data_IF_986776703413
#
_entry.id   IF_986776703413
#
_cell.length_a   1.000
_cell.length_b   1.000
_cell.length_c   1.000
_cell.angle_alpha   90.00
_cell.angle_beta   90.00
_cell.angle_gamma   90.00
#
_symmetry.space_group_name_H-M   'P 1'
#
loop_
_entity.id
_entity.type
_entity.pdbx_description
1 polymer ?
#
# COMPACT_ATOMS: atom_id res chain seq x y z
N UNK A 1 -14.65 20.15 1.18
CA UNK A 1 -14.38 21.26 0.35
C UNK A 1 -14.51 20.99 -1.10
N UNK A 2 -14.78 21.92 -1.52
CA UNK A 2 -15.56 21.75 -3.17
C UNK A 2 -14.03 21.39 -4.27
N UNK A 3 -14.37 20.38 -5.21
CA UNK A 3 -13.41 19.76 -5.61
C UNK A 3 -12.45 20.95 -6.47
N UNK A 4 -13.13 22.18 -6.80
CA UNK A 4 -12.41 23.58 -8.10
C UNK A 4 -11.30 23.81 -6.67
N UNK A 5 -12.06 23.99 -5.07
CA UNK A 5 -10.50 24.66 -4.66
C UNK A 5 -9.76 23.59 -4.09
N UNK A 6 -9.98 22.02 -3.94
CA UNK A 6 -8.42 21.46 -3.96
C UNK A 6 -7.73 21.88 -5.01
N UNK A 7 -8.17 21.72 -6.14
CA UNK A 7 -7.23 21.58 -7.50
C UNK A 7 -6.94 23.36 -7.44
N UNK A 8 -7.33 24.49 -6.85
CA UNK A 8 -6.89 25.96 -6.76
C UNK A 8 -6.13 25.45 -5.90
N UNK A 9 -6.15 25.40 -4.45
CA UNK A 9 -4.84 25.33 -3.88
C UNK A 9 -3.57 24.48 -4.13
N UNK A 10 -3.91 23.59 -4.82
CA UNK A 10 -2.57 22.38 -5.31
C UNK A 10 -2.17 23.46 -6.55
N UNK A 11 -2.73 24.23 -7.36
CA UNK A 11 -2.04 25.00 -8.35
C UNK A 11 -1.36 26.10 -7.78
N UNK A 12 -1.74 26.40 -6.10
CA UNK A 12 -1.17 27.46 -5.82
C UNK A 12 0.17 26.92 -5.20
N UNK A 13 0.03 25.93 -4.82
CA UNK A 13 1.49 25.21 -4.42
C UNK A 13 2.36 25.12 -5.58
N UNK A 14 2.35 24.53 -6.52
CA UNK A 14 2.78 24.27 -7.96
C UNK A 14 3.59 25.74 -8.14
N UNK A 15 2.89 26.85 -8.62
CA UNK A 15 3.57 28.02 -8.58
C UNK A 15 4.37 28.38 -7.79
N UNK A 16 4.13 28.21 -6.79
CA UNK A 16 4.84 28.49 -5.13
C UNK A 16 6.22 27.98 -5.26
N UNK A 17 6.28 26.57 -5.87
CA UNK A 17 7.28 25.68 -5.82
C UNK A 17 8.11 25.74 -7.10
N UNK A 18 7.72 26.44 -7.78
CA UNK A 18 7.95 26.39 -9.38
C UNK A 18 8.30 24.53 -9.71
N UNK A 19 7.23 24.41 -9.52
CA UNK A 19 7.00 22.81 -9.83
C UNK A 19 5.92 22.31 -10.69
N UNK A 20 6.04 21.65 -11.69
CA UNK A 20 4.88 20.77 -12.58
C UNK A 20 4.62 19.52 -12.21
N UNK A 21 3.18 19.70 -11.07
CA UNK A 21 2.36 18.74 -11.31
C UNK A 21 1.02 19.48 -12.46
N UNK A 22 1.14 20.04 -12.94
CA UNK A 22 -0.04 21.09 -13.54
C UNK A 22 -0.65 20.03 -14.78
N UNK A 23 -0.49 18.91 -14.52
CA UNK A 23 -1.11 18.21 -15.88
C UNK A 23 -1.82 16.54 -15.76
N UNK A 24 -1.93 16.32 -14.17
CA UNK A 24 -2.68 15.53 -13.75
C UNK A 24 -3.99 15.90 -14.01
N UNK A 25 -4.27 14.32 -14.36
CA UNK A 25 -5.57 14.13 -14.85
C UNK A 25 -6.83 13.76 -13.86
N UNK A 26 -5.61 14.28 -12.88
CA UNK A 26 -6.96 13.55 -11.92
C UNK A 26 -8.18 13.95 -11.28
N UNK A 27 -8.73 12.93 -10.84
CA UNK A 27 -10.60 13.33 -10.54
C UNK A 27 -10.01 13.89 -9.30
N UNK A 28 -11.04 14.21 -8.20
CA UNK A 28 -11.51 15.17 -7.01
C UNK A 28 -10.91 14.13 -5.97
N UNK A 29 -11.74 13.08 -6.11
CA UNK A 29 -11.42 11.83 -5.31
C UNK A 29 -9.90 11.40 -5.12
N UNK A 30 -8.75 10.89 -5.93
CA UNK A 30 -8.11 11.08 -5.98
C UNK A 30 -6.71 12.07 -5.40
N UNK A 31 -7.55 13.00 -5.79
CA UNK A 31 -6.34 14.45 -4.86
C UNK A 31 -7.11 14.35 -3.14
N UNK A 32 -8.29 14.11 -2.96
CA UNK A 32 -8.80 13.87 -1.60
C UNK A 32 -8.10 13.13 -0.23
N UNK A 33 -7.25 11.70 -1.50
CA UNK A 33 -6.90 11.26 -0.26
C UNK A 33 -5.99 11.39 0.48
N UNK A 34 -4.69 12.24 -0.85
CA UNK A 34 -3.88 12.85 -0.04
C UNK A 34 -4.04 13.89 0.84
N UNK A 35 -4.69 14.65 0.74
CA UNK A 35 -5.55 15.80 1.86
C UNK A 35 -5.95 14.60 2.95
N UNK A 36 -6.81 13.92 3.05
CA UNK A 36 -7.11 12.60 4.21
C UNK A 36 -5.87 12.90 4.51
N UNK A 37 -5.14 11.96 4.25
CA UNK A 37 -3.82 11.29 4.49
C UNK A 37 -2.85 12.33 5.39
N UNK A 38 -2.95 13.89 5.38
CA UNK A 38 -2.70 14.98 5.93
C UNK A 38 -3.36 15.86 6.58
N UNK A 39 -4.46 15.27 7.41
CA UNK A 39 -5.25 16.32 7.79
C UNK A 39 -5.90 17.24 7.18
N UNK A 40 -5.90 17.48 6.35
CA UNK A 40 -6.35 18.62 4.73
C UNK A 40 -4.93 19.59 5.12
N UNK A 41 -4.03 19.45 5.15
CA UNK A 41 -3.26 20.32 5.43
C UNK A 41 -2.16 20.50 3.74
N UNK A 42 -2.45 21.00 2.97
CA UNK A 42 -2.59 20.89 1.64
C UNK A 42 -1.43 21.17 1.40
N UNK A 43 -0.51 22.10 1.80
CA UNK A 43 1.47 22.02 1.54
C UNK A 43 1.74 20.53 2.17
N UNK A 44 1.58 19.99 2.83
CA UNK A 44 1.70 18.80 2.95
C UNK A 44 1.39 17.54 1.86
N UNK A 45 0.14 17.67 1.78
CA UNK A 45 -0.65 16.77 0.76
C UNK A 45 -0.15 16.63 -0.71
N UNK A 46 0.41 18.32 -0.86
CA UNK A 46 1.32 18.54 -2.70
C UNK A 46 2.26 18.06 -2.35
N UNK A 47 3.17 18.27 -1.43
CA UNK A 47 4.78 17.19 -1.04
C UNK A 47 4.60 15.57 -1.10
N UNK A 48 3.67 15.57 -0.41
CA UNK A 48 3.58 13.76 -0.86
C UNK A 48 3.29 13.20 -1.97
N UNK A 49 2.21 13.99 -2.44
CA UNK A 49 1.69 13.88 -3.61
C UNK A 49 3.30 14.10 -4.76
N UNK A 50 3.74 14.75 -4.74
CA UNK A 50 5.29 15.19 -5.37
C UNK A 50 6.25 14.22 -5.36
N UNK A 51 6.30 13.46 -4.16
CA UNK A 51 7.34 12.95 -4.07
C UNK A 51 6.95 11.39 -4.26
N UNK A 52 5.72 10.99 -4.25
CA UNK A 52 5.12 9.62 -4.83
C UNK A 52 5.22 9.89 -6.63
N UNK A 53 5.30 10.92 -7.64
CA UNK A 53 5.03 10.87 -8.44
C UNK A 53 6.77 11.19 -9.13
N UNK A 54 7.71 12.04 -8.65
CA UNK A 54 8.90 12.11 -8.48
C UNK A 54 9.41 10.20 -8.66
N UNK A 55 9.17 9.35 -7.10
CA UNK A 55 9.34 7.99 -7.20
C UNK A 55 8.95 7.07 -8.25
N UNK A 56 8.10 7.58 -8.61
CA UNK A 56 6.96 6.83 -10.08
C UNK A 56 7.87 6.55 -11.18
N UNK A 57 8.46 8.08 -11.27
CA UNK A 57 9.36 8.66 -12.54
C UNK A 57 10.87 7.89 -12.20
N UNK A 58 11.71 7.76 -11.26
CA UNK A 58 12.75 7.30 -10.90
C UNK A 58 12.59 6.00 -11.10
N UNK A 59 11.23 5.20 -10.79
CA UNK A 59 11.50 3.75 -10.49
C UNK A 59 10.19 2.79 -10.61
N UNK A 60 9.63 3.27 -12.09
CA UNK A 60 8.40 2.86 -12.46
C UNK A 60 8.13 1.12 -12.66
N UNK A 61 9.01 0.38 -12.87
CA UNK A 61 8.60 -1.03 -12.32
C UNK A 61 8.38 -1.06 -11.16
N UNK A 62 8.63 -0.14 -10.03
CA UNK A 62 7.76 -0.55 -8.70
C UNK A 62 6.43 0.11 -8.33
N UNK A 63 5.20 -0.10 -9.32
CA UNK A 63 3.82 0.68 -9.70
C UNK A 63 3.74 -0.31 -10.51
N UNK A 64 2.11 -0.33 -10.33
CA UNK A 64 1.27 -1.13 -11.32
C UNK A 64 0.93 -0.28 -12.50
N UNK A 65 0.58 -0.77 -13.68
CA UNK A 65 0.54 0.04 -14.37
C UNK A 65 -0.62 -0.42 -15.41
N UNK A 66 -1.03 -2.21 -15.40
CA UNK A 66 -2.07 -2.84 -15.81
C UNK A 66 -3.46 -3.09 -14.88
N UNK A 67 -4.45 -3.54 -15.69
CA UNK A 67 -5.42 -4.11 -14.98
C UNK A 67 -4.81 -5.26 -13.97
N UNK A 68 -5.92 -5.48 -12.83
CA UNK A 68 -5.95 -6.80 -12.19
C UNK A 68 -5.83 -7.91 -12.45
N UNK A 69 -6.88 -8.26 -13.87
CA UNK A 69 -6.93 -9.09 -14.78
C UNK A 69 -5.57 -10.00 -15.18
N UNK A 70 -4.27 -8.76 -15.54
CA UNK A 70 -2.98 -9.64 -16.01
C UNK A 70 -2.43 -9.84 -14.72
N UNK A 71 -3.00 -9.47 -13.73
CA UNK A 71 -2.00 -10.27 -12.57
C UNK A 71 -2.80 -11.62 -11.82
N UNK A 72 -3.94 -11.77 -12.47
CA UNK A 72 -4.75 -12.96 -12.03
C UNK A 72 -4.13 -14.12 -11.17
N UNK A 73 -3.42 -14.85 -12.14
CA UNK A 73 -2.25 -15.74 -11.68
C UNK A 73 -1.55 -15.50 -10.56
N UNK A 74 -1.11 -14.10 -9.85
CA UNK A 74 -0.13 -13.89 -8.79
C UNK A 74 -1.20 -14.02 -7.55
N UNK A 75 -2.26 -12.69 -7.85
CA UNK A 75 -3.20 -12.06 -6.74
C UNK A 75 -3.54 -14.05 -6.56
N UNK A 76 -4.10 -15.22 -7.19
CA UNK A 76 -4.63 -16.28 -6.72
C UNK A 76 -3.73 -17.21 -5.82
N UNK A 77 -2.46 -16.00 -5.94
CA UNK A 77 -1.36 -17.21 -4.96
C UNK A 77 -1.61 -16.27 -3.46
N UNK A 78 -2.62 -15.67 -3.30
CA UNK A 78 -3.18 -15.31 -1.73
C UNK A 78 -1.83 -14.61 -1.06
N UNK A 79 -1.02 -13.84 -1.59
CA UNK A 79 0.26 -13.08 -1.42
C UNK A 79 -0.03 -12.32 -0.25
N UNK A 80 -1.96 -11.77 -0.41
CA UNK A 80 -2.33 -10.37 0.04
C UNK A 80 -3.67 -10.94 0.01
N UNK A 81 -4.28 -10.62 1.05
CA UNK A 81 -5.43 -10.72 1.50
C UNK A 81 -6.20 -9.03 1.59
N UNK A 82 -7.65 -8.71 0.99
CA UNK A 82 -8.79 -8.15 1.27
C UNK A 82 -9.34 -8.17 2.35
N UNK A 83 -9.93 -7.65 3.29
CA UNK A 83 -10.71 -8.57 4.42
C UNK A 83 -12.19 -7.34 4.40
N UNK A 84 -13.11 -7.64 5.30
CA UNK A 84 -14.65 -7.02 5.80
C UNK A 84 -13.91 -6.91 7.36
N UNK A 85 -12.56 -6.70 7.57
CA UNK A 85 -12.39 -6.76 9.06
C UNK A 85 -11.90 -5.35 9.37
N UNK A 86 -12.12 -4.74 10.46
CA UNK A 86 -11.89 -3.62 11.03
C UNK A 86 -10.97 -3.62 12.15
N UNK A 87 -9.93 -3.00 12.75
CA UNK A 87 -9.52 -2.54 13.36
C UNK A 87 -10.31 -2.22 14.61
N UNK A 88 -9.87 -1.87 15.82
CA UNK A 88 -10.81 -1.32 17.21
C UNK A 88 -11.28 0.34 16.90
N UNK A 89 -9.85 1.10 16.26
CA UNK A 89 -10.15 2.37 15.83
C UNK A 89 -10.93 2.56 14.41
N UNK A 90 -11.24 1.19 13.97
CA UNK A 90 -12.40 1.63 12.40
C UNK A 90 -10.82 1.67 11.20
N UNK A 91 -10.25 1.15 11.59
CA UNK A 91 -8.88 0.92 10.14
C UNK A 91 -9.39 -0.20 9.52
N UNK A 92 -9.59 -0.28 8.27
CA UNK A 92 -9.82 -1.22 7.22
C UNK A 92 -8.33 -2.20 7.79
N UNK A 93 -8.51 -3.62 8.08
CA UNK A 93 -7.40 -4.73 7.79
C UNK A 93 -6.96 -5.37 6.63
N UNK A 94 -5.72 -5.17 6.03
CA UNK A 94 -5.26 -5.70 5.40
C UNK A 94 -4.05 -6.78 5.59
N UNK A 95 -4.38 -8.33 4.99
CA UNK A 95 -3.27 -9.25 5.40
C UNK A 95 -1.92 -9.31 4.54
N UNK A 96 -1.04 -9.26 4.54
CA UNK A 96 -0.01 -10.11 3.50
C UNK A 96 0.87 -11.31 4.17
N UNK A 97 0.75 -11.84 3.19
CA UNK A 97 0.95 -13.45 3.73
C UNK A 97 2.52 -13.64 2.80
N UNK A 98 3.62 -13.25 3.84
CA UNK A 98 5.33 -13.68 3.51
C UNK A 98 4.87 -14.77 2.81
N UNK A 99 5.05 -15.91 3.86
CA UNK A 99 5.34 -17.52 3.07
C UNK A 99 4.80 -17.38 2.10
N UNK A 100 3.66 -16.80 1.46
CA UNK A 100 3.15 -17.35 -0.10
C UNK A 100 3.92 -16.68 -1.20
N UNK A 101 4.99 -15.58 -1.01
CA UNK A 101 5.78 -14.78 -1.93
C UNK A 101 6.97 -16.33 -2.46
N UNK A 102 7.15 -16.38 -3.66
CA UNK A 102 8.22 -17.28 -4.43
C UNK A 102 8.59 -16.56 -5.33
N UNK A 103 9.75 -16.38 -5.17
CA UNK A 103 10.66 -15.66 -6.33
C UNK A 103 11.13 -17.05 -7.55
N UNK A 104 10.50 -18.01 -7.47
CA UNK A 104 9.90 -18.92 -8.57
C UNK A 104 8.74 -19.10 -9.66
N UNK A 105 8.18 -18.14 -9.00
CA UNK A 105 6.98 -18.25 -9.85
C UNK A 105 6.45 -16.86 -9.93
N UNK A 106 7.20 -15.71 -9.31
CA UNK A 106 6.66 -14.40 -9.52
C UNK A 106 7.68 -13.41 -9.42
N UNK A 107 7.97 -12.16 -9.88
CA UNK A 107 8.83 -11.47 -9.68
C UNK A 107 8.39 -10.40 -8.61
N UNK A 108 9.41 -10.17 -7.26
CA UNK A 108 9.05 -9.73 -6.47
C UNK A 108 8.96 -8.31 -6.38
N UNK A 109 9.50 -7.62 -7.13
CA UNK A 109 9.47 -5.81 -7.31
C UNK A 109 8.03 -5.54 -8.92
N UNK A 110 7.65 -6.45 -9.34
CA UNK A 110 6.78 -6.08 -10.37
C UNK A 110 5.69 -6.95 -10.56
N UNK A 111 5.48 -7.69 -9.69
CA UNK A 111 3.98 -8.69 -9.10
C UNK A 111 4.07 -8.48 -8.07
N UNK A 112 4.54 -8.99 -7.05
CA UNK A 112 4.15 -9.19 -5.79
C UNK A 112 3.72 -7.02 -5.20
N UNK A 113 4.55 -6.46 -5.93
CA UNK A 113 4.13 -4.94 -5.66
C UNK A 113 3.04 -4.11 -6.25
N UNK A 114 2.93 -4.75 -7.28
CA UNK A 114 1.62 -4.63 -8.46
C UNK A 114 0.41 -4.94 -7.96
N UNK A 115 0.54 -6.26 -7.26
CA UNK A 115 -1.01 -6.65 -6.56
C UNK A 115 -1.42 -5.85 -5.25
N UNK A 116 -0.06 -5.24 -4.09
CA UNK A 116 -0.44 -4.32 -3.38
C UNK A 116 -0.69 -3.20 -4.18
N UNK A 117 -0.54 -2.97 -5.40
CA UNK A 117 -1.04 -1.54 -5.83
C UNK A 117 -2.60 -1.64 -5.86
N UNK A 118 -3.01 -2.46 -6.56
CA UNK A 118 -3.89 -3.33 -7.17
C UNK A 118 -4.88 -3.25 -6.07
N UNK A 119 -4.79 -4.50 -4.73
CA UNK A 119 -5.18 -4.20 -4.11
C UNK A 119 -5.59 -2.50 -2.80
N UNK A 120 -4.67 -1.75 -3.11
CA UNK A 120 -4.92 -0.56 -2.47
C UNK A 120 -5.87 0.75 -3.05
N UNK A 121 -5.15 0.49 -4.08
CA UNK A 121 -6.01 1.18 -5.59
C UNK A 121 -7.47 1.15 -5.23
N UNK A 122 -7.94 -0.14 -4.92
CA UNK A 122 -9.52 -0.67 -5.01
C UNK A 122 -9.86 -0.39 -3.10
N UNK A 123 -9.14 -0.38 -2.39
CA UNK A 123 -9.47 -0.15 -1.27
C UNK A 123 -9.53 1.39 -0.91
N UNK A 124 -8.38 2.30 -0.98
CA UNK A 124 -9.08 3.68 -1.47
C UNK A 124 -9.87 4.18 -2.18
N UNK A 125 -10.46 3.94 -2.99
CA UNK A 125 -11.42 4.15 -3.33
C UNK A 125 -12.95 3.37 -3.06
N UNK A 126 -12.39 2.55 -2.61
CA UNK A 126 -14.34 1.82 -1.83
C UNK A 126 -14.22 1.71 -0.56
N UNK A 127 -13.55 1.85 0.38
CA UNK A 127 -13.56 1.74 1.40
C UNK A 127 -13.35 3.24 2.26
N UNK A 128 -14.47 4.23 2.65
CA UNK A 128 -14.05 5.38 3.16
C UNK A 128 -13.21 5.80 4.59
N UNK A 129 -13.47 4.71 5.57
CA UNK A 129 -12.39 4.15 6.60
C UNK A 129 -11.20 4.40 6.24
N UNK A 130 -10.68 3.90 5.25
CA UNK A 130 -9.30 4.33 4.94
C UNK A 130 -8.50 5.71 5.19
N UNK A 131 -9.37 6.42 5.18
CA UNK A 131 -8.87 7.73 5.91
C UNK A 131 -8.78 8.20 6.96
N UNK A 132 -9.08 7.23 8.06
CA UNK A 132 -8.84 6.57 9.55
C UNK A 132 -6.91 6.28 9.38
N UNK A 133 -6.89 5.49 8.16
CA UNK A 133 -5.26 4.81 8.35
C UNK A 133 -5.78 3.09 7.43
N UNK A 134 -5.03 2.57 7.61
CA UNK A 134 -5.16 1.28 7.56
C UNK A 134 -3.99 0.12 8.41
N UNK A 135 -4.43 -0.48 9.05
CA UNK A 135 -3.91 -2.09 9.42
C UNK A 135 -3.43 -3.02 8.83
N UNK A 136 -2.34 -2.87 8.70
CA UNK A 136 -1.63 -4.47 7.92
C UNK A 136 -1.23 -5.62 9.23
N UNK A 137 -1.66 -6.47 8.62
CA UNK A 137 -1.31 -7.79 9.71
C UNK A 137 0.02 -8.74 8.54
N UNK A 138 0.44 -8.38 9.05
CA UNK A 138 2.23 -9.22 7.93
C UNK A 138 2.11 -10.96 8.65
N UNK A 139 1.98 -11.73 8.12
CA UNK A 139 1.89 -13.03 8.62
C UNK A 139 3.30 -13.56 7.64
N UNK A 140 4.46 -13.36 9.32
CA UNK A 140 5.56 -14.23 8.79
C UNK A 140 5.80 -15.41 8.74
N UNK A 141 4.95 -16.01 8.75
CA UNK A 141 5.12 -17.62 8.69
C UNK A 141 5.47 -18.09 7.18
N UNK A 142 6.88 -19.14 7.26
CA UNK A 142 7.28 -19.57 6.14
C UNK A 142 7.98 -18.64 5.69
N UNK A 143 8.49 -17.62 6.42
CA UNK A 143 9.71 -16.63 5.53
C UNK A 143 10.75 -17.34 5.42
N UNK A 144 10.99 -16.95 3.78
CA UNK A 144 11.98 -17.63 3.10
C UNK A 144 13.64 -17.08 3.08
N UNK A 145 14.37 -17.77 2.83
CA UNK A 145 15.98 -17.26 2.20
C UNK A 145 15.79 -16.79 1.48
N UNK A 146 15.39 -17.01 0.28
CA UNK A 146 15.13 -15.87 -0.79
C UNK A 146 14.75 -14.63 -0.95
N UNK A 147 13.33 -14.29 -0.11
CA UNK A 147 12.55 -13.06 0.26
C UNK A 147 13.98 -12.76 1.75
N UNK A 148 14.30 -13.19 1.94
CA UNK A 148 15.53 -12.21 2.93
C UNK A 148 16.26 -11.78 2.13
N UNK A 149 17.02 -12.52 1.66
CA UNK A 149 17.95 -12.24 -0.23
C UNK A 149 17.71 -11.06 -0.91
N UNK A 150 16.31 -10.98 -0.69
CA UNK A 150 15.77 -9.53 -1.68
C UNK A 150 15.43 -8.77 -1.05
N UNK A 151 15.87 -8.71 0.92
CA UNK A 151 16.11 -7.29 1.09
C UNK A 151 17.09 -7.04 1.27
N UNK A 152 17.66 -6.36 -0.06
CA UNK A 152 18.87 -5.32 -0.06
C UNK A 152 18.75 -3.80 0.23
N UNK A 153 19.68 -3.45 0.71
CA UNK A 153 19.42 -1.67 0.99
C UNK A 153 19.00 -0.72 0.02
N UNK A 154 18.99 -0.92 -1.18
CA UNK A 154 18.55 -0.55 -2.44
C UNK A 154 16.60 -1.12 -2.55
N UNK A 155 16.34 -2.04 -2.33
CA UNK A 155 14.82 -2.42 -2.03
C UNK A 155 14.13 -1.97 -1.06
N UNK A 156 14.88 -2.16 0.16
CA UNK A 156 14.16 -1.72 1.39
C UNK A 156 13.93 0.21 1.16
N UNK A 157 15.05 0.76 0.77
CA UNK A 157 14.82 1.93 0.61
C UNK A 157 13.65 2.16 -0.33
N UNK A 158 13.49 1.46 -1.25
CA UNK A 158 12.05 2.22 -2.52
C UNK A 158 10.95 2.10 -1.80
N UNK A 159 10.92 0.54 -1.19
CA UNK A 159 10.07 0.52 0.04
C UNK A 159 8.80 1.13 0.95
N UNK A 160 10.48 1.67 1.62
CA UNK A 160 10.07 2.94 2.33
C UNK A 160 9.66 3.98 1.92
N UNK A 161 10.08 4.64 0.51
CA UNK A 161 9.38 5.75 0.36
C UNK A 161 8.13 5.34 -0.07
N UNK A 162 7.98 4.36 -0.81
CA UNK A 162 6.11 3.64 -1.24
C UNK A 162 5.38 3.80 -0.19
N UNK A 163 5.63 3.05 0.70
CA UNK A 163 4.97 3.27 1.89
C UNK A 163 4.80 5.42 2.92
N UNK A 164 6.07 5.92 2.47
CA UNK A 164 5.95 7.41 2.90
C UNK A 164 4.95 8.04 1.92
N UNK A 165 5.09 8.03 0.61
CA UNK A 165 4.80 8.63 -0.33
C UNK A 165 3.14 8.15 -0.90
N UNK A 166 2.86 7.00 -0.45
CA UNK A 166 1.71 6.12 -0.42
C UNK A 166 0.10 7.44 0.68
N UNK A 167 -0.96 7.65 -0.43
CA UNK A 167 -2.10 8.55 0.21
C UNK A 167 -2.63 8.08 1.38
N UNK A 168 -1.93 7.38 2.24
CA UNK A 168 -2.62 6.63 4.09
C UNK A 168 -2.22 8.07 4.74
N UNK A 169 -3.44 8.00 5.31
CA UNK A 169 -2.99 8.78 6.51
C UNK A 169 -1.86 8.10 7.77
N UNK A 170 -2.30 6.91 7.98
CA UNK A 170 -1.34 6.24 8.52
C UNK A 170 -1.35 4.37 8.50
N UNK A 171 -0.64 4.03 8.66
CA UNK A 171 0.01 2.18 8.53
C UNK A 171 0.01 1.90 9.76
N UNK A 172 -0.73 0.74 10.56
CA UNK A 172 -0.19 0.29 11.59
C UNK A 172 -0.26 -1.45 11.12
N UNK A 173 1.67 -1.77 11.45
CA UNK A 173 2.00 -2.84 11.37
C UNK A 173 1.81 -3.85 12.55
N UNK A 174 0.99 -5.17 12.15
CA UNK A 174 0.97 -6.36 13.05
C UNK A 174 1.78 -7.68 12.37
N UNK A 175 2.99 -7.41 13.04
CA UNK A 175 3.76 -8.81 12.37
C UNK A 175 3.19 -10.45 13.31
N UNK A 176 2.22 -11.11 13.00
CA UNK A 176 2.07 -12.38 13.44
C UNK A 176 2.68 -13.71 12.78
N UNK A 177 2.72 -14.52 13.74
CA UNK A 177 3.40 -15.41 13.97
C UNK A 177 4.87 -15.48 13.66
N UNK A 178 5.62 -16.56 13.92
CA UNK A 178 7.11 -16.66 14.10
C UNK A 178 7.28 -17.23 12.43
N UNK A 179 9.07 -16.94 12.48
CA UNK A 179 9.95 -17.50 11.33
C UNK A 179 11.15 -17.60 11.73
N UNK A 180 12.17 -18.76 11.72
CA UNK A 180 13.53 -18.56 12.29
C UNK A 180 14.78 -17.19 11.54
N UNK A 181 13.76 -16.62 10.49
CA UNK A 181 14.78 -15.96 9.65
C UNK A 181 14.13 -14.11 9.96
N UNK A 182 13.23 -14.39 11.11
CA UNK A 182 12.85 -12.67 11.61
C UNK A 182 13.65 -11.96 12.14
N UNK A 183 14.00 -12.52 13.21
CA UNK A 183 15.44 -11.65 13.85
C UNK A 183 16.19 -10.76 12.87
N UNK A 184 16.97 -11.82 11.72
CA UNK A 184 17.57 -11.50 11.09
C UNK A 184 17.09 -10.41 9.94
N UNK A 185 16.18 -10.70 9.61
CA UNK A 185 15.21 -9.62 8.94
C UNK A 185 15.36 -8.11 9.60
N UNK A 186 14.87 -8.71 10.52
CA UNK A 186 14.77 -7.12 11.74
C UNK A 186 15.60 -6.25 12.28
N UNK A 187 16.90 -7.07 12.02
CA UNK A 187 17.97 -6.13 11.92
C UNK A 187 18.47 -5.64 10.84
N UNK A 188 18.12 -6.40 9.29
CA UNK A 188 18.36 -5.65 8.44
C UNK A 188 17.52 -4.38 7.98
N UNK A 189 16.07 -4.58 8.18
CA UNK A 189 15.28 -3.60 8.35
C UNK A 189 15.36 -2.31 8.91
N UNK A 190 14.97 -2.44 10.42
CA UNK A 190 15.28 -1.76 11.61
C UNK A 190 16.00 -0.60 11.39
N UNK A 191 17.08 -0.28 10.98
CA UNK A 191 18.31 0.47 10.66
C UNK A 191 17.50 1.82 9.65
N UNK A 192 16.79 1.30 8.75
CA UNK A 192 16.46 2.05 7.39
C UNK A 192 15.02 2.69 7.94
N UNK A 193 14.64 1.96 8.99
CA UNK A 193 12.79 2.93 9.29
C UNK A 193 13.26 3.85 10.24
N UNK A 194 12.60 5.07 10.20
CA UNK A 194 12.64 6.44 11.08
C UNK A 194 11.50 5.94 12.75
N UNK A 195 11.94 6.70 12.98
CA UNK A 195 11.54 6.86 14.63
C UNK A 195 9.62 6.48 14.45
N UNK A 196 9.33 7.42 13.65
CA UNK A 196 7.97 7.16 13.42
C UNK A 196 7.02 5.80 12.64
N UNK A 197 8.16 5.23 12.05
CA UNK A 197 7.16 4.03 10.99
C UNK A 197 7.17 2.77 12.51
N UNK A 198 8.74 2.87 12.96
CA UNK A 198 9.24 2.25 13.56
C UNK A 198 7.79 1.93 15.35
N UNK A 199 7.64 2.87 15.59
CA UNK A 199 6.49 3.26 16.59
C UNK A 199 4.94 2.87 16.08
N UNK A 200 5.16 2.36 14.72
CA UNK A 200 3.86 1.96 14.20
C UNK A 200 3.69 0.16 13.49
N UNK A 201 5.20 -0.37 14.43
CA UNK A 201 4.89 -1.73 14.21
C UNK A 201 4.70 -2.34 15.40
N UNK A 202 4.07 -3.41 15.82
CA UNK A 202 3.74 -3.84 16.38
C UNK A 202 4.28 -5.35 16.82
N UNK A 203 5.47 -5.81 17.01
CA UNK A 203 5.19 -8.03 17.35
C UNK A 203 4.86 -8.44 17.74
N UNK A 204 3.74 -9.19 17.62
CA UNK A 204 2.93 -10.29 18.07
C UNK A 204 3.29 -11.87 18.44
N UNK A 205 3.78 -12.20 16.72
CA UNK A 205 4.50 -13.58 16.75
C UNK A 205 3.51 -14.21 16.96
N UNK A 206 3.85 -15.31 17.85
CA UNK A 206 2.59 -16.46 18.37
C UNK A 206 1.94 -15.75 19.49
N UNK A 207 1.79 -14.92 20.05
CA UNK A 207 1.27 -14.03 21.53
C UNK A 207 -0.40 -13.49 20.67
N UNK A 208 -0.80 -13.85 20.38
CA UNK A 208 -2.41 -13.60 19.74
C UNK A 208 -3.44 -12.35 20.46
N UNK A 209 -3.18 -12.94 21.76
CA UNK A 209 -3.51 -11.73 22.90
C UNK A 209 -3.22 -10.70 22.61
N UNK A 210 -1.69 -10.30 22.43
CA UNK A 210 -1.16 -9.15 22.35
C UNK A 210 -1.95 -8.17 21.13
N UNK A 211 -2.32 -9.19 19.70
CA UNK A 211 -3.16 -8.82 18.51
C UNK A 211 -4.30 -8.32 18.76
N UNK A 212 -5.24 -8.92 19.91
CA UNK A 212 -6.39 -8.84 20.00
C UNK A 212 -6.46 -7.54 20.94
N UNK A 213 -5.64 -6.91 21.47
CA UNK A 213 -5.50 -5.63 21.87
C UNK A 213 -6.41 -4.34 21.00
N UNK A 214 -5.46 -4.93 19.45
CA UNK A 214 -5.97 -3.91 18.66
C UNK A 214 -6.88 -4.26 17.40
N UNK A 215 -7.60 -5.51 17.60
CA UNK A 215 -8.18 -6.14 16.42
C UNK A 215 -8.94 -7.28 17.03
N UNK A 216 -11.05 -7.53 17.33
CA UNK A 216 -11.57 -7.96 17.97
C UNK A 216 -11.00 -9.92 17.10
N UNK A 217 -11.27 -10.51 18.24
CA UNK A 217 -10.88 -11.75 18.18
C UNK A 217 -11.75 -12.23 17.29
N UNK A 218 -12.94 -12.16 17.27
CA UNK A 218 -14.07 -12.33 16.50
C UNK A 218 -14.29 -12.52 14.86
N UNK A 219 -13.74 -10.85 14.84
CA UNK A 219 -14.16 -10.70 13.71
C UNK A 219 -12.44 -11.14 12.82
N UNK A 220 -11.17 -11.59 13.20
CA UNK A 220 -10.18 -12.42 12.74
C UNK A 220 -10.68 -13.66 11.94
N UNK A 221 -9.71 -13.91 11.07
CA UNK A 221 -9.73 -15.21 10.47
C UNK A 221 -9.64 -16.46 11.66
N UNK A 222 -9.70 -17.80 11.32
CA UNK A 222 -8.81 -18.93 12.42
C UNK A 222 -7.79 -18.92 12.25
N UNK A 223 -6.93 -18.66 11.27
CA UNK A 223 -5.77 -18.53 11.13
C UNK A 223 -4.76 -17.76 12.17
N UNK A 224 -5.20 -16.47 12.41
CA UNK A 224 -4.50 -15.92 13.63
C UNK A 224 -5.59 -15.93 14.77
N UNK A 225 -6.30 -17.05 14.94
CA UNK A 225 -7.31 -16.70 16.34
C UNK A 225 -8.57 -16.26 16.37
N UNK A 226 -8.73 -16.30 15.87
CA UNK A 226 -10.85 -16.07 15.68
C UNK A 226 -11.08 -17.16 14.69
N UNK A 227 -12.69 -16.44 14.79
CA UNK A 227 -13.47 -17.32 14.28
C UNK A 227 -14.09 -17.00 13.24
N UNK A 228 -13.84 -16.09 12.56
CA UNK A 228 -14.39 -15.64 11.40
C UNK A 228 -13.91 -16.09 9.95
N UNK A 229 -15.08 -17.59 9.80
CA UNK A 229 -14.47 -17.71 8.22
C UNK A 229 -14.78 -16.71 6.84
N UNK A 230 -13.44 -16.44 6.61
CA UNK A 230 -13.62 -15.22 5.61
C UNK A 230 -13.27 -15.53 4.42
N UNK A 231 -14.33 -15.57 3.36
CA UNK A 231 -14.21 -16.20 2.47
C UNK A 231 -13.34 -14.96 1.43
N UNK A 232 -12.43 -15.18 1.32
CA UNK A 232 -11.09 -14.15 0.19
C UNK A 232 -11.58 -13.82 -1.07
N UNK A 233 -11.61 -15.67 -1.46
CA UNK A 233 -12.38 -15.18 -3.10
C UNK A 233 -13.55 -14.26 -3.31
N UNK A 234 -14.66 -14.06 -2.51
CA UNK A 234 -15.23 -12.76 -3.14
C UNK A 234 -14.37 -11.26 -2.88
N UNK A 235 -13.80 -11.16 -2.07
CA UNK A 235 -12.74 -10.13 -2.09
C UNK A 235 -11.69 -9.86 -3.68
N UNK A 236 -11.28 -10.89 -3.78
CA UNK A 236 -10.62 -11.36 -4.85
C UNK A 236 -11.61 -10.55 -6.13
N UNK A 237 -12.52 -11.18 -6.61
CA UNK A 237 -13.37 -11.15 -7.38
C UNK A 237 -14.53 -9.61 -7.04
N UNK A 238 -14.12 -9.14 -6.22
CA UNK A 238 -14.45 -7.79 -6.56
C UNK A 238 -13.70 -6.63 -7.15
N UNK A 239 -12.32 -7.23 -7.04
CA UNK A 239 -11.01 -6.45 -7.52
C UNK A 239 -10.99 -7.29 -9.05
N UNK A 240 -11.41 -7.66 -9.26
CA UNK A 240 -11.67 -8.26 -11.45
C UNK A 240 -12.98 -7.77 -11.73
N UNK A 241 -14.05 -7.40 -10.60
CA UNK A 241 -15.24 -6.90 -11.08
C UNK A 241 -15.12 -5.64 -11.33
N UNK A 242 -13.74 -4.88 -10.75
CA UNK A 242 -13.25 -3.32 -11.00
C UNK A 242 -12.32 -3.47 -11.71
N UNK A 243 -12.18 -4.72 -12.37
CA UNK A 243 -10.75 -4.44 -13.18
C UNK A 243 -10.99 -3.43 -14.05
N UNK A 244 -11.72 -2.83 -15.21
CA UNK A 244 -11.34 -2.05 -15.53
C UNK A 244 -11.06 -0.22 -14.63
N UNK A 245 -12.24 -0.03 -13.79
CA UNK A 245 -12.19 1.18 -12.93
C UNK A 245 -10.33 0.97 -12.21
N UNK A 246 -9.53 0.52 -11.68
CA UNK A 246 -8.64 0.35 -11.08
C UNK A 246 -7.39 0.46 -12.70
N UNK A 247 -7.71 -0.20 -13.76
CA UNK A 247 -6.88 -0.18 -14.81
C UNK A 247 -6.96 1.46 -15.17
N UNK A 248 -8.08 2.38 -15.09
CA UNK A 248 -8.15 3.37 -15.81
C UNK A 248 -7.63 4.54 -14.60
N UNK A 249 -7.55 4.20 -13.08
CA UNK A 249 -7.00 4.80 -12.21
C UNK A 249 -5.85 4.92 -12.32
N UNK A 250 -4.98 3.77 -12.60
CA UNK A 250 -3.35 3.75 -12.93
C UNK A 250 -3.41 4.37 -14.51
N UNK A 251 -4.07 4.26 -15.34
CA UNK A 251 -4.07 5.11 -16.54
C UNK A 251 -3.58 6.43 -16.28
N UNK A 252 -4.38 6.61 -15.86
CA UNK A 252 -4.82 8.14 -15.67
C UNK A 252 -3.96 9.35 -14.89
N UNK A 253 -3.65 8.58 -13.69
CA UNK A 253 -2.92 8.86 -11.98
C UNK A 253 -1.19 8.16 -12.48
N UNK A 254 -1.61 7.76 -13.86
CA UNK A 254 0.51 7.35 -13.35
C UNK A 254 0.89 6.96 -14.72
N UNK A 255 0.47 6.28 -15.72
CA UNK A 255 0.88 6.48 -17.19
C UNK A 255 0.77 7.28 -17.77
N UNK A 256 -0.23 8.14 -17.77
CA UNK A 256 -0.13 9.69 -18.45
C UNK A 256 1.02 10.42 -18.18
N UNK A 257 1.13 10.62 -16.75
CA UNK A 257 2.11 11.03 -16.03
C UNK A 257 3.57 11.07 -16.74
N UNK A 258 3.76 9.56 -16.25
CA UNK A 258 5.12 9.14 -16.94
C UNK A 258 5.11 9.35 -18.60
N UNK A 259 3.79 9.21 -19.41
CA UNK A 259 4.17 9.67 -20.60
C UNK A 259 4.21 11.76 -21.12
N UNK A 260 4.12 12.13 -20.44
CA UNK A 260 4.16 13.86 -20.45
C UNK A 260 5.53 13.90 -20.15
N UNK A 261 6.29 13.39 -19.28
CA UNK A 261 7.44 13.83 -18.58
C UNK A 261 8.68 12.92 -19.25
N UNK A 262 8.31 11.69 -19.77
CA UNK A 262 9.78 10.88 -20.80
C UNK A 262 10.19 11.99 -21.85
N UNK A 263 8.74 12.39 -22.26
CA UNK A 263 9.15 13.38 -23.80
C UNK A 263 9.53 14.76 -23.01
N UNK A 264 9.99 15.03 -22.06
CA UNK A 264 10.72 16.63 -21.73
C UNK A 264 12.38 16.04 -21.97
N UNK A 265 13.07 15.05 -21.82
CA UNK A 265 14.52 14.83 -21.90
C UNK A 265 14.60 14.16 -23.74
N UNK A 266 13.84 13.68 -24.56
CA UNK A 266 14.11 13.83 -25.77
C UNK A 266 14.17 15.21 -26.73
#
# INVERSE_FOLDING_TARGET
MSGERIKKEFSEEEKKNNESLNKLQSDDAYLERFLYSTNFVVEKAFKRMKMFYDLLEEHPQWFAMGPPLAKKVIIEKDIRLLTSVYDKVGRPVYIVKIGNMSWKTMDLVSDVVSVDDIFMEWLLANDPATRNGISIIIDISNFSWNLMRWLTPSNIKIILRRIQTMPVKQFKYHLVNSSLLIHAAINIIWPFLSPHIRDEVKFHFDDWNSLYEYIDREVLPPEYGGTNNMDFTKYREQVYQNNEEIANSFRINRELYLKKHRNKYL
#
